data_IF_080845976784
#
_entry.id   IF_080845976784
#
_cell.length_a   1.000
_cell.length_b   1.000
_cell.length_c   1.000
_cell.angle_alpha   90.00
_cell.angle_beta   90.00
_cell.angle_gamma   90.00
#
_symmetry.space_group_name_H-M   'P 1'
#
loop_
_entity.id
_entity.type
_entity.pdbx_description
1 polymer ?
#
# COMPACT_ATOMS: atom_id res chain seq x y z
N UNK A 1 -22.50 22.71 4.92
CA UNK A 1 -22.89 23.11 3.80
C UNK A 1 -23.45 24.56 3.58
N UNK A 2 -23.05 24.75 2.15
CA UNK A 2 -23.03 26.31 1.30
C UNK A 2 -24.02 27.09 1.82
N UNK A 3 -24.26 28.54 2.16
CA UNK A 3 -25.83 29.46 2.11
C UNK A 3 -24.91 30.23 1.66
N UNK A 4 -26.17 30.55 0.74
CA UNK A 4 -25.87 31.65 -0.18
C UNK A 4 -26.09 33.11 0.63
N UNK A 5 -25.57 34.01 0.61
CA UNK A 5 -25.64 35.55 1.39
C UNK A 5 -25.55 36.57 0.64
N UNK A 6 -26.10 37.77 0.54
CA UNK A 6 -25.70 38.91 -0.17
C UNK A 6 -24.68 39.25 -0.22
N UNK A 7 -23.66 38.97 0.38
CA UNK A 7 -22.37 38.83 0.42
C UNK A 7 -21.39 37.91 0.08
N UNK A 8 -22.10 36.88 -0.68
CA UNK A 8 -20.94 35.52 -1.04
C UNK A 8 -21.29 34.27 -0.69
N UNK A 9 -20.80 33.22 -0.98
CA UNK A 9 -20.99 32.04 -0.36
C UNK A 9 -20.34 31.33 0.69
N UNK A 10 -20.91 31.07 1.97
CA UNK A 10 -20.85 31.10 3.23
C UNK A 10 -20.93 30.09 3.70
N UNK A 11 -19.85 29.12 3.96
CA UNK A 11 -19.68 27.64 4.92
C UNK A 11 -20.45 27.35 5.59
N UNK A 12 -21.40 27.01 6.51
CA UNK A 12 -21.40 26.57 7.81
C UNK A 12 -21.65 25.13 8.10
N UNK A 13 -20.92 25.07 9.78
CA UNK A 13 -21.14 23.53 10.17
C UNK A 13 -21.67 23.71 11.43
N UNK A 14 -23.01 22.89 11.29
CA UNK A 14 -24.19 22.87 12.36
C UNK A 14 -23.74 21.55 13.19
N UNK A 15 -24.15 21.99 14.36
CA UNK A 15 -24.08 20.68 15.72
C UNK A 15 -25.22 21.32 16.73
N UNK A 16 -25.98 20.31 16.10
CA UNK A 16 -27.21 19.83 17.28
C UNK A 16 -26.68 19.61 18.45
N UNK A 17 -27.03 20.50 19.57
CA UNK A 17 -26.27 19.57 20.66
C UNK A 17 -27.32 19.45 21.90
N UNK A 18 -29.05 19.90 21.36
CA UNK A 18 -29.94 19.59 22.79
C UNK A 18 -31.13 20.23 21.92
N UNK A 19 -32.16 19.24 22.04
CA UNK A 19 -33.69 19.38 22.00
C UNK A 19 -34.31 19.31 23.18
N UNK A 20 -35.24 20.90 23.94
CA UNK A 20 -35.60 20.14 25.48
C UNK A 20 -37.29 20.43 25.10
N UNK A 21 -38.18 19.64 25.73
CA UNK A 21 -39.39 19.23 25.36
C UNK A 21 -40.20 20.31 25.96
N UNK A 22 -40.64 21.18 25.09
CA UNK A 22 -41.57 23.02 26.24
C UNK A 22 -42.32 22.09 27.28
N UNK A 23 -42.15 22.13 28.46
CA UNK A 23 -43.51 21.92 29.60
C UNK A 23 -44.04 23.71 29.78
N UNK A 24 -44.34 24.35 28.89
CA UNK A 24 -44.80 25.69 29.47
C UNK A 24 -46.21 25.96 28.28
N UNK A 25 -47.28 27.02 28.83
CA UNK A 25 -48.22 27.25 28.51
C UNK A 25 -48.32 27.41 26.40
N UNK A 26 -47.02 27.56 25.92
CA UNK A 26 -47.32 27.79 24.74
C UNK A 26 -46.24 26.66 24.33
N UNK A 27 -45.93 25.45 24.58
CA UNK A 27 -45.84 24.09 24.37
C UNK A 27 -44.81 23.44 22.98
N UNK A 28 -44.20 24.80 22.55
CA UNK A 28 -42.84 24.40 21.64
C UNK A 28 -41.97 23.90 21.95
N UNK A 29 -41.56 22.74 21.20
CA UNK A 29 -40.16 22.62 21.09
C UNK A 29 -38.52 23.19 21.06
N UNK A 30 -38.06 23.71 22.18
CA UNK A 30 -36.97 24.44 21.45
C UNK A 30 -35.35 23.76 21.04
N UNK A 31 -35.04 23.35 19.91
CA UNK A 31 -33.74 23.64 19.74
C UNK A 31 -32.36 24.40 19.96
N UNK A 32 -31.60 24.04 20.17
CA UNK A 32 -30.40 24.41 20.45
C UNK A 32 -28.89 24.31 19.88
N UNK A 33 -28.63 24.93 18.84
CA UNK A 33 -27.36 24.45 18.25
C UNK A 33 -26.82 24.93 17.95
N UNK A 34 -25.13 25.10 17.55
CA UNK A 34 -24.29 25.83 17.37
C UNK A 34 -23.65 26.14 16.10
N UNK A 35 -23.86 27.33 15.93
CA UNK A 35 -23.46 27.67 13.78
C UNK A 35 -21.91 27.88 13.87
N UNK A 36 -21.40 27.19 13.33
CA UNK A 36 -20.16 27.88 12.77
C UNK A 36 -19.37 28.36 11.74
N UNK A 37 -19.20 29.54 12.06
CA UNK A 37 -18.62 30.16 10.27
C UNK A 37 -17.61 29.09 9.58
N UNK A 38 -17.44 28.40 8.90
CA UNK A 38 -16.27 27.55 7.87
C UNK A 38 -15.61 28.18 6.91
N UNK A 39 -14.54 28.33 6.95
CA UNK A 39 -13.86 28.61 5.01
C UNK A 39 -14.41 27.61 4.13
N UNK A 40 -14.81 27.77 3.36
CA UNK A 40 -14.98 26.70 1.99
C UNK A 40 -13.57 26.22 1.67
N UNK A 41 -13.89 24.84 1.61
CA UNK A 41 -12.85 24.29 1.08
C UNK A 41 -11.79 24.64 0.23
N UNK A 42 -10.17 24.57 0.28
CA UNK A 42 -9.71 25.30 -0.62
C UNK A 42 -9.42 23.84 -1.64
N UNK A 43 -9.70 24.86 -2.85
CA UNK A 43 -9.56 23.58 -4.48
C UNK A 43 -8.02 23.00 -4.07
N UNK A 44 -7.24 23.09 -3.66
CA UNK A 44 -6.35 22.26 -3.42
C UNK A 44 -6.49 20.83 -2.61
N UNK A 45 -7.49 21.13 -1.10
CA UNK A 45 -7.94 20.09 -0.36
C UNK A 45 -9.04 19.07 -0.84
N UNK A 46 -10.06 19.84 -1.72
CA UNK A 46 -10.66 18.92 -2.85
C UNK A 46 -9.58 18.62 -3.89
N UNK A 47 -8.86 18.96 -4.82
CA UNK A 47 -8.05 18.03 -5.44
C UNK A 47 -7.21 16.58 -4.94
N UNK A 48 -6.21 17.20 -3.67
CA UNK A 48 -5.98 16.08 -2.62
C UNK A 48 -6.49 14.76 -2.03
N UNK A 49 -7.95 15.40 -1.65
CA UNK A 49 -9.09 14.43 -1.09
C UNK A 49 -9.95 13.60 -2.54
N UNK A 50 -9.90 14.04 -3.95
CA UNK A 50 -10.56 13.41 -5.01
C UNK A 50 -9.17 12.45 -5.73
N UNK A 51 -7.49 13.07 -5.21
CA UNK A 51 -6.99 12.12 -5.42
C UNK A 51 -6.80 10.96 -4.59
N UNK A 52 -6.60 10.87 -3.51
CA UNK A 52 -6.66 9.69 -2.24
C UNK A 52 -7.82 9.08 -2.35
N UNK A 53 -8.96 9.46 -2.98
CA UNK A 53 -10.03 8.57 -3.50
C UNK A 53 -9.79 7.80 -4.46
N UNK A 54 -9.38 8.34 -5.24
CA UNK A 54 -9.04 7.44 -7.05
C UNK A 54 -7.98 7.09 -6.33
N UNK A 55 -7.13 6.74 -6.19
CA UNK A 55 -5.98 6.08 -5.53
C UNK A 55 -6.78 4.87 -4.91
N UNK A 56 -7.51 5.27 -3.77
CA UNK A 56 -8.07 4.22 -3.13
C UNK A 56 -8.84 3.08 -4.26
N UNK A 57 -9.71 3.56 -4.88
CA UNK A 57 -10.27 2.86 -6.02
C UNK A 57 -9.94 2.10 -6.87
N UNK A 58 -8.61 3.18 -7.38
CA UNK A 58 -7.89 1.89 -8.28
C UNK A 58 -6.70 0.66 -6.98
N UNK A 59 -6.90 0.80 -6.04
CA UNK A 59 -6.00 -0.48 -5.52
C UNK A 59 -7.63 -1.25 -5.13
N UNK A 60 -8.70 -0.73 -4.61
CA UNK A 60 -9.54 -1.86 -4.79
C UNK A 60 -10.02 -2.60 -5.72
N UNK A 61 -9.87 -1.96 -7.00
CA UNK A 61 -10.52 -2.37 -7.82
C UNK A 61 -9.16 -3.42 -8.71
N UNK A 62 -7.47 -3.21 -8.72
CA UNK A 62 -6.72 -4.33 -8.58
C UNK A 62 -6.71 -5.51 -8.05
N UNK A 63 -7.39 -5.80 -6.22
CA UNK A 63 -7.55 -6.28 -5.73
C UNK A 63 -8.70 -6.93 -5.83
N UNK A 64 -9.79 -6.68 -6.66
CA UNK A 64 -10.78 -7.47 -7.15
C UNK A 64 -10.79 -8.55 -8.55
N UNK A 65 -10.11 -7.22 -9.24
CA UNK A 65 -9.61 -7.93 -10.44
C UNK A 65 -8.27 -9.25 -10.31
N UNK A 66 -7.45 -9.10 -9.48
CA UNK A 66 -6.55 -10.13 -9.06
C UNK A 66 -7.26 -11.70 -8.81
N UNK A 67 -8.10 -11.28 -7.59
CA UNK A 67 -9.12 -12.14 -7.27
C UNK A 67 -10.34 -12.80 -8.31
N UNK A 68 -10.73 -12.34 -8.94
CA UNK A 68 -11.72 -12.50 -10.50
C UNK A 68 -10.71 -13.66 -11.35
N UNK A 69 -9.63 -13.22 -11.24
CA UNK A 69 -8.47 -14.30 -12.11
C UNK A 69 -8.12 -15.51 -11.79
N UNK A 70 -8.22 -15.47 -10.25
CA UNK A 70 -8.11 -17.21 -9.80
C UNK A 70 -9.35 -18.03 -9.95
N UNK A 71 -10.57 -17.20 -9.84
CA UNK A 71 -11.94 -18.10 -10.24
C UNK A 71 -11.92 -18.64 -12.00
N UNK A 72 -11.67 -18.23 -12.54
CA UNK A 72 -11.44 -18.34 -14.01
C UNK A 72 -10.04 -19.42 -14.16
N UNK A 73 -10.80 -20.52 -14.86
CA UNK A 73 -9.76 -21.63 -15.00
C UNK A 73 -8.34 -21.54 -16.05
N UNK A 74 -8.13 -20.79 -15.21
CA UNK A 74 -6.41 -20.29 -15.99
C UNK A 74 -5.74 -21.27 -15.13
N UNK A 75 -4.49 -21.13 -15.53
CA UNK A 75 -2.92 -21.97 -15.03
C UNK A 75 -2.91 -20.63 -14.11
N UNK A 76 -2.45 -21.01 -12.89
CA UNK A 76 -1.95 -20.19 -11.67
C UNK A 76 -0.49 -19.55 -11.60
N UNK A 77 0.24 -20.25 -12.45
CA UNK A 77 1.34 -19.71 -12.65
C UNK A 77 1.59 -18.29 -13.64
N UNK A 78 -0.01 -18.37 -14.72
CA UNK A 78 0.00 -17.71 -16.05
C UNK A 78 -0.75 -16.37 -14.87
N UNK A 79 -1.79 -16.74 -13.57
CA UNK A 79 -2.55 -15.72 -13.23
C UNK A 79 -1.68 -14.74 -12.43
N UNK A 80 -0.52 -15.85 -12.06
CA UNK A 80 0.53 -15.07 -11.00
C UNK A 80 1.24 -13.84 -11.82
N UNK A 81 1.67 -14.10 -12.92
CA UNK A 81 2.54 -13.23 -13.61
C UNK A 81 1.98 -12.30 -14.48
N UNK A 82 0.63 -12.28 -14.76
CA UNK A 82 -0.13 -11.07 -14.73
C UNK A 82 -0.57 -10.50 -13.88
N UNK A 83 -0.70 -10.62 -12.25
CA UNK A 83 -0.77 -9.54 -11.39
C UNK A 83 0.73 -9.47 -11.10
N UNK A 84 2.11 -9.79 -10.95
CA UNK A 84 3.05 -9.16 -10.77
C UNK A 84 3.44 -8.12 -11.62
N UNK A 85 3.45 -8.35 -13.23
CA UNK A 85 2.70 -7.47 -14.55
C UNK A 85 2.19 -5.98 -14.06
N UNK A 86 0.97 -6.19 -13.43
CA UNK A 86 0.23 -5.37 -13.14
C UNK A 86 0.61 -4.40 -12.19
N UNK A 87 1.03 -5.14 -10.76
CA UNK A 87 1.76 -4.84 -9.75
C UNK A 87 2.81 -3.95 -10.65
N UNK A 88 3.92 -3.91 -11.13
CA UNK A 88 4.71 -3.47 -11.74
C UNK A 88 4.26 -2.23 -12.45
N UNK A 89 3.32 -2.01 -13.36
CA UNK A 89 2.67 -1.41 -13.94
C UNK A 89 2.49 -0.40 -13.16
N UNK A 90 1.44 -0.37 -11.85
CA UNK A 90 0.77 0.47 -10.57
C UNK A 90 2.14 1.05 -9.99
N UNK A 91 3.66 0.84 -10.37
CA UNK A 91 4.46 1.31 -9.65
C UNK A 91 5.54 2.06 -10.71
N UNK A 92 5.12 2.83 -11.83
CA UNK A 92 5.32 2.97 -12.72
C UNK A 92 5.84 2.41 -13.96
N UNK A 93 6.06 1.02 -14.11
CA UNK A 93 6.38 -0.03 -15.00
C UNK A 93 7.90 -0.40 -15.27
N UNK A 94 8.80 0.12 -13.79
CA UNK A 94 10.09 0.08 -14.38
C UNK A 94 10.98 -0.58 -13.09
N UNK A 95 11.99 -1.44 -13.07
CA UNK A 95 12.19 -2.57 -12.52
C UNK A 95 12.01 -3.73 -12.15
N UNK A 96 11.66 -4.46 -11.22
CA UNK A 96 11.21 -5.67 -11.43
C UNK A 96 10.18 -5.77 -10.38
N UNK A 97 9.41 -6.81 -10.50
CA UNK A 97 8.67 -7.99 -9.47
C UNK A 97 8.46 -9.29 -9.20
N UNK A 98 8.61 -9.72 -8.05
CA UNK A 98 9.33 -11.02 -7.41
C UNK A 98 8.46 -11.50 -6.42
N UNK A 99 8.63 -13.16 -6.40
CA UNK A 99 8.40 -13.82 -5.65
C UNK A 99 9.33 -14.84 -4.58
N UNK A 100 9.87 -14.78 -3.99
CA UNK A 100 10.36 -15.62 -2.97
C UNK A 100 9.81 -16.40 -1.88
N UNK A 101 10.47 -17.97 -2.10
CA UNK A 101 9.69 -19.02 -1.36
C UNK A 101 11.10 -19.30 -0.40
N UNK A 102 10.72 -19.66 1.15
CA UNK A 102 11.85 -19.83 1.72
C UNK A 102 11.29 -21.52 2.22
N UNK A 103 12.75 -21.84 2.31
CA UNK A 103 12.42 -23.48 2.38
C UNK A 103 11.73 -23.67 3.90
N UNK A 104 11.49 -25.58 4.08
CA UNK A 104 10.81 -25.68 5.48
C UNK A 104 11.85 -24.98 6.55
N UNK A 105 12.84 -24.62 6.73
CA UNK A 105 13.74 -24.37 8.05
C UNK A 105 14.02 -23.17 7.82
N UNK A 106 13.58 -22.64 7.00
CA UNK A 106 13.92 -20.70 6.76
C UNK A 106 15.66 -20.91 6.53
N UNK A 107 16.01 -21.61 6.09
CA UNK A 107 17.75 -21.80 5.82
C UNK A 107 18.25 -21.54 4.52
N UNK A 108 17.32 -21.62 3.62
CA UNK A 108 17.12 -21.22 2.07
C UNK A 108 16.49 -20.23 1.67
N UNK A 109 16.09 -19.81 0.32
CA UNK A 109 14.91 -19.04 -0.13
C UNK A 109 15.43 -18.79 -1.78
N UNK A 110 14.24 -18.81 -2.60
CA UNK A 110 14.70 -18.97 -3.73
C UNK A 110 13.37 -18.43 -4.63
N UNK A 111 14.02 -17.46 -5.81
CA UNK A 111 12.61 -16.56 -6.64
C UNK A 111 11.73 -17.43 -7.23
N UNK A 112 10.83 -17.80 -6.82
CA UNK A 112 9.76 -18.59 -7.68
C UNK A 112 9.07 -17.54 -8.68
N UNK A 113 8.97 -16.79 -8.58
CA UNK A 113 8.29 -15.72 -9.46
C UNK A 113 8.72 -14.23 -9.92
N UNK A 114 9.25 -14.16 -11.22
CA UNK A 114 9.84 -12.83 -11.46
C UNK A 114 9.04 -12.02 -12.69
N UNK A 115 9.07 -10.75 -12.59
CA UNK A 115 8.50 -10.11 -13.84
C UNK A 115 9.26 -8.53 -13.88
N UNK A 116 9.43 -8.62 -15.20
CA UNK A 116 11.04 -7.22 -15.20
C UNK A 116 9.93 -6.28 -16.57
N UNK A 117 10.63 -5.04 -16.12
CA UNK A 117 10.26 -4.36 -17.06
C UNK A 117 11.70 -4.37 -18.47
N UNK A 118 11.03 -3.55 -19.28
CA UNK A 118 12.01 -3.54 -20.88
C UNK A 118 12.94 -2.94 -20.17
N UNK A 119 14.60 -3.50 -20.35
CA UNK A 119 15.63 -3.08 -20.25
C UNK A 119 16.26 -3.19 -18.87
N UNK A 120 15.47 -4.73 -18.82
CA UNK A 120 15.84 -4.98 -16.80
C UNK A 120 16.13 -6.34 -17.31
N UNK A 121 17.22 -6.72 -16.55
CA UNK A 121 17.59 -8.05 -17.24
C UNK A 121 16.77 -9.24 -16.14
N UNK A 122 16.16 -10.30 -16.04
CA UNK A 122 15.78 -11.28 -15.42
C UNK A 122 16.43 -11.86 -14.48
N UNK A 123 16.83 -12.17 -13.40
CA UNK A 123 18.03 -12.91 -12.55
C UNK A 123 17.14 -13.80 -11.54
N UNK A 124 15.88 -14.43 -11.69
CA UNK A 124 15.41 -15.43 -11.15
C UNK A 124 16.11 -16.72 -11.47
N UNK A 125 17.19 -17.23 -12.56
CA UNK A 125 18.05 -18.38 -12.46
C UNK A 125 19.27 -18.31 -11.66
N UNK A 126 19.47 -16.54 -11.18
CA UNK A 126 20.56 -16.81 -10.10
C UNK A 126 20.11 -16.26 -8.73
N UNK A 127 18.94 -16.04 -8.64
CA UNK A 127 18.67 -16.09 -7.61
C UNK A 127 17.79 -17.60 -6.54
N UNK A 128 18.36 -18.83 -7.18
CA UNK A 128 17.85 -20.01 -6.42
C UNK A 128 18.85 -20.42 -5.37
N UNK A 129 18.25 -20.63 -4.51
CA UNK A 129 19.06 -21.83 -3.17
C UNK A 129 19.78 -21.13 -2.18
N UNK A 130 19.62 -19.75 -2.26
CA UNK A 130 20.07 -18.55 -1.45
C UNK A 130 20.23 -18.41 -0.20
N UNK A 131 21.52 -18.92 0.60
CA UNK A 131 21.25 -18.87 1.75
C UNK A 131 20.65 -17.84 2.74
N UNK A 132 19.86 -18.28 3.88
CA UNK A 132 19.60 -16.93 4.14
C UNK A 132 20.34 -16.21 5.34
N UNK A 133 21.13 -17.04 5.58
CA UNK A 133 22.26 -16.21 6.56
C UNK A 133 23.35 -15.39 5.90
N UNK A 134 23.01 -15.27 4.59
CA UNK A 134 23.93 -14.47 4.01
C UNK A 134 22.93 -12.53 3.65
N UNK A 135 22.32 -12.69 4.18
CA UNK A 135 20.69 -11.59 4.46
C UNK A 135 20.29 -11.54 5.25
N UNK A 136 20.92 -11.61 6.78
CA UNK A 136 20.74 -12.01 7.96
C UNK A 136 19.91 -11.27 8.71
N UNK A 137 19.84 -9.25 8.36
CA UNK A 137 18.78 -8.11 8.80
C UNK A 137 17.84 -8.76 7.89
N UNK A 138 17.52 -8.58 6.95
CA UNK A 138 16.56 -9.07 5.65
C UNK A 138 16.01 -9.86 6.03
N UNK A 139 16.11 -11.48 6.70
CA UNK A 139 15.43 -12.82 6.66
C UNK A 139 14.91 -12.14 7.78
N UNK A 140 15.72 -11.81 9.01
CA UNK A 140 14.94 -10.93 10.29
C UNK A 140 13.71 -10.17 10.24
N UNK A 141 13.80 -8.89 9.49
CA UNK A 141 12.77 -8.33 9.28
C UNK A 141 11.29 -9.06 8.57
N UNK A 142 11.39 -10.02 7.74
CA UNK A 142 10.66 -10.56 6.88
C UNK A 142 10.51 -11.58 7.50
N UNK A 143 10.66 -12.47 8.37
CA UNK A 143 10.30 -13.89 9.33
C UNK A 143 9.91 -13.30 10.62
N UNK A 144 9.69 -11.75 11.05
CA UNK A 144 9.04 -11.18 11.77
C UNK A 144 7.95 -11.08 12.04
N UNK A 145 7.53 -10.66 10.04
CA UNK A 145 6.23 -10.03 9.71
C UNK A 145 6.31 -8.62 9.46
N UNK A 146 7.67 -7.97 8.96
CA UNK A 146 7.55 -6.86 9.06
C UNK A 146 8.22 -6.43 7.37
N UNK A 147 7.24 -5.63 7.08
CA UNK A 147 7.45 -5.35 5.50
C UNK A 147 8.89 -4.04 5.80
N UNK A 148 9.78 -4.47 4.49
CA UNK A 148 11.03 -3.46 4.40
C UNK A 148 10.35 -2.65 3.24
N UNK A 149 10.71 -1.35 3.48
CA UNK A 149 10.23 0.42 2.72
C UNK A 149 12.07 1.01 2.78
N UNK A 150 12.34 0.90 1.60
CA UNK A 150 13.54 1.87 1.17
C UNK A 150 13.40 2.69 0.44
N UNK A 151 13.11 3.54 0.38
CA UNK A 151 12.94 5.38 -0.44
C UNK A 151 14.47 5.16 -1.12
N UNK A 152 15.34 5.12 0.14
CA UNK A 152 16.85 4.96 -0.88
C UNK A 152 17.57 3.99 0.07
N UNK A 153 18.85 3.57 -0.65
CA UNK A 153 19.40 2.69 -0.21
C UNK A 153 20.34 2.96 1.29
N UNK A 154 20.46 4.41 1.07
CA UNK A 154 21.48 5.03 2.54
C UNK A 154 20.67 4.64 3.73
N UNK A 155 19.50 4.38 4.14
CA UNK A 155 19.08 4.37 4.98
C UNK A 155 19.59 2.86 5.68
N UNK A 156 20.35 1.84 4.96
CA UNK A 156 20.52 0.59 5.42
C UNK A 156 22.12 1.01 5.49
N UNK A 157 22.70 1.92 5.40
CA UNK A 157 24.48 1.98 5.89
C UNK A 157 24.64 1.92 7.25
N UNK A 158 23.61 2.20 8.21
CA UNK A 158 23.73 2.15 9.72
C UNK A 158 23.40 0.89 10.50
N UNK A 159 22.40 0.42 9.77
CA UNK A 159 21.53 -0.40 10.07
C UNK A 159 22.31 -2.38 9.67
N UNK A 160 22.50 -2.11 8.18
CA UNK A 160 21.88 -3.59 7.58
C UNK A 160 23.58 -3.06 6.01
N UNK A 161 25.06 -2.85 6.54
CA UNK A 161 25.86 -2.33 5.61
C UNK A 161 26.14 -3.75 4.54
N UNK A 162 26.13 -4.85 5.04
CA UNK A 162 26.27 -6.20 4.06
C UNK A 162 25.38 -6.05 3.37
N UNK A 163 23.74 -5.71 3.19
CA UNK A 163 22.53 -5.81 2.59
C UNK A 163 22.82 -4.35 1.78
N UNK A 164 23.31 -3.35 2.14
CA UNK A 164 23.09 -2.31 1.14
C UNK A 164 24.47 -2.68 0.16
N UNK A 165 25.67 -3.41 0.17
CA UNK A 165 26.30 -3.63 -0.74
C UNK A 165 26.38 -4.80 -1.67
N UNK A 166 25.12 -5.52 -1.41
CA UNK A 166 24.65 -6.31 -2.42
C UNK A 166 24.01 -5.32 -3.25
N UNK A 167 22.93 -4.80 -2.27
CA UNK A 167 21.77 -4.58 -3.26
C UNK A 167 22.07 -3.13 -4.30
N UNK A 168 23.63 -2.20 -3.54
CA UNK A 168 24.36 -1.22 -4.32
C UNK A 168 24.92 -1.69 -6.01
N UNK A 169 25.41 -3.03 -6.03
CA UNK A 169 26.37 -3.74 -7.10
C UNK A 169 24.78 -4.36 -8.04
N UNK A 170 24.14 -4.40 -7.25
CA UNK A 170 22.53 -4.88 -8.34
C UNK A 170 22.06 -3.68 -9.25
N UNK A 171 22.43 -2.34 -8.77
CA UNK A 171 21.84 -1.16 -9.32
C UNK A 171 20.44 -0.42 -8.84
N UNK A 172 20.17 -1.18 -7.43
CA UNK A 172 18.89 -0.97 -6.86
C UNK A 172 19.17 0.43 -6.05
N UNK A 173 17.99 1.22 -6.35
CA UNK A 173 17.65 2.64 -5.97
C UNK A 173 16.47 2.80 -5.12
N UNK A 174 15.67 1.80 -4.76
CA UNK A 174 14.75 2.17 -4.22
C UNK A 174 14.02 0.59 -3.80
N UNK A 175 13.27 -0.01 -2.77
CA UNK A 175 12.43 -1.23 -2.67
C UNK A 175 11.63 -1.11 -2.12
N UNK A 176 10.51 -2.42 -2.11
CA UNK A 176 9.59 -2.49 -1.42
C UNK A 176 9.12 -3.86 -1.02
N UNK A 177 9.57 -4.57 0.12
CA UNK A 177 9.37 -6.29 0.09
C UNK A 177 8.00 -5.98 0.92
N UNK A 178 7.63 -7.04 1.27
CA UNK A 178 6.00 -7.51 1.70
C UNK A 178 6.54 -9.23 2.57
N UNK A 179 6.37 -9.47 3.35
CA UNK A 179 6.22 -10.76 3.96
C UNK A 179 4.80 -11.41 3.45
N UNK A 180 4.86 -12.66 3.14
CA UNK A 180 3.62 -13.64 2.48
C UNK A 180 3.38 -14.55 3.68
N UNK A 181 2.03 -14.45 4.02
CA UNK A 181 1.92 -15.18 4.89
C UNK A 181 0.65 -16.31 4.68
N UNK A 182 0.84 -17.17 5.08
CA UNK A 182 -0.54 -18.24 5.85
C UNK A 182 -0.53 -18.29 6.74
N UNK A 183 -1.83 -18.17 7.53
CA UNK A 183 -1.92 -18.10 8.83
C UNK A 183 -0.99 -17.04 9.69
N UNK A 184 -0.18 -17.40 10.69
CA UNK A 184 0.54 -16.93 11.57
C UNK A 184 2.21 -17.02 11.17
N UNK A 185 2.28 -17.78 9.94
CA UNK A 185 3.73 -18.55 9.40
C UNK A 185 3.99 -17.61 8.17
N UNK A 186 5.20 -17.27 8.08
CA UNK A 186 5.71 -16.26 6.69
C UNK A 186 6.28 -17.91 6.04
N UNK A 187 6.01 -18.06 4.69
CA UNK A 187 6.40 -18.54 3.96
C UNK A 187 7.72 -18.02 2.50
N UNK A 188 7.13 -16.52 2.54
CA UNK A 188 8.17 -16.11 1.09
C UNK A 188 8.04 -14.34 1.26
N UNK A 189 8.26 -14.06 0.55
CA UNK A 189 7.72 -12.83 0.33
C UNK A 189 7.87 -12.12 -0.97
N UNK A 190 6.99 -10.70 -1.33
CA UNK A 190 7.17 -10.31 -2.26
C UNK A 190 8.27 -8.83 -2.55
N UNK A 191 8.72 -8.42 -3.39
CA UNK A 191 8.98 -7.79 -3.75
C UNK A 191 9.32 -7.06 -4.51
N UNK A 192 9.26 -5.42 -4.76
CA UNK A 192 9.21 -4.72 -6.03
C UNK A 192 10.83 -3.55 -6.02
#
# INVERSE_FOLDING_TARGET
FPIHSKYGEVWLHTRLAFREKGTGVDGGDKAFGIIQRVEAPKEEDQRDALRRVNDLLCRQNFVSQSLLRFLRDEAVESCIADILRDILNLYNGKGRVYIFEYDEIYAHHSCIYEVVSEGVSAEIDNLQDMPASESKWWSEQILSGKPIILNTLEQLLEEAPDEYQILVVQGIKSLMVTPLMTGDRVWGYMGI
#
